data_IF_500404929705
#
_entry.id   IF_500404929705
#
_cell.length_a   1.000
_cell.length_b   1.000
_cell.length_c   1.000
_cell.angle_alpha   90.00
_cell.angle_beta   90.00
_cell.angle_gamma   90.00
#
_symmetry.space_group_name_H-M   'P 1'
#
loop_
_entity.id
_entity.type
_entity.pdbx_description
1 polymer ?
#
# COMPACT_ATOMS: atom_id res chain seq x y z
N UNK A 1 6.65 13.12 4.95
CA UNK A 1 5.45 13.60 6.03
C UNK A 1 4.52 13.95 5.27
N UNK A 2 3.19 13.32 6.14
CA UNK A 2 1.98 13.39 5.50
C UNK A 2 1.27 14.22 6.59
N UNK A 3 0.61 15.03 6.80
CA UNK A 3 -0.30 16.10 7.74
C UNK A 3 -1.44 16.19 6.94
N UNK A 4 -2.51 15.76 8.10
CA UNK A 4 -4.11 16.01 7.85
C UNK A 4 -4.76 16.54 9.24
N UNK A 5 -5.71 16.78 9.41
CA UNK A 5 -6.74 17.25 10.36
C UNK A 5 -7.89 16.15 10.30
N UNK A 6 -8.27 16.21 11.21
CA UNK A 6 -9.65 15.34 11.68
C UNK A 6 -9.87 16.23 12.93
N UNK A 7 -11.58 16.00 12.69
CA UNK A 7 -12.36 16.67 13.75
C UNK A 7 -12.54 15.90 14.89
N UNK A 8 -12.64 15.74 15.74
CA UNK A 8 -12.92 15.40 17.54
C UNK A 8 -13.66 16.31 18.14
N UNK A 9 -14.57 15.71 18.92
CA UNK A 9 -15.24 16.68 19.59
C UNK A 9 -14.44 16.90 21.12
N UNK A 10 -14.34 18.13 21.77
CA UNK A 10 -13.67 17.86 23.04
C UNK A 10 -14.17 17.59 23.88
N UNK A 11 -14.28 17.61 25.51
CA UNK A 11 -14.45 17.55 26.35
C UNK A 11 -15.78 17.99 26.83
N UNK A 12 -16.11 19.24 26.48
CA UNK A 12 -17.16 20.37 26.30
C UNK A 12 -18.01 20.10 24.75
N UNK A 13 -17.98 19.35 24.06
CA UNK A 13 -18.76 18.61 22.88
C UNK A 13 -18.54 19.62 21.56
N UNK A 14 -17.51 20.33 21.78
CA UNK A 14 -16.82 21.16 20.74
C UNK A 14 -16.08 20.61 19.40
N UNK A 15 -16.24 20.67 18.48
CA UNK A 15 -15.67 20.37 16.98
C UNK A 15 -13.74 20.78 16.92
N UNK A 16 -12.96 19.94 17.74
CA UNK A 16 -11.82 20.48 17.29
C UNK A 16 -10.92 19.79 16.31
N UNK A 17 -10.16 20.83 15.57
CA UNK A 17 -9.21 19.91 14.53
C UNK A 17 -7.96 19.36 15.23
N UNK A 18 -8.10 18.05 15.42
CA UNK A 18 -6.74 17.35 15.52
C UNK A 18 -5.35 17.02 14.60
N UNK A 19 -4.49 17.66 14.61
CA UNK A 19 -3.30 17.51 13.57
C UNK A 19 -2.61 16.35 13.95
N UNK A 20 -3.10 15.53 12.54
CA UNK A 20 -2.30 13.98 12.16
C UNK A 20 -1.09 13.84 11.75
N UNK A 21 -0.03 13.54 12.16
CA UNK A 21 1.47 13.71 11.64
C UNK A 21 1.70 11.94 11.73
N UNK A 22 2.46 11.27 10.11
CA UNK A 22 2.91 10.57 10.48
C UNK A 22 3.89 10.28 9.31
N UNK A 23 5.43 9.94 9.49
CA UNK A 23 6.26 9.06 8.81
C UNK A 23 6.31 8.08 8.22
N UNK A 24 7.68 7.66 7.48
CA UNK A 24 7.74 6.21 7.32
C UNK A 24 8.18 5.21 8.27
N UNK A 25 8.60 5.44 9.22
CA UNK A 25 8.73 4.69 10.38
C UNK A 25 7.57 4.62 11.08
N UNK A 26 6.80 5.13 11.33
CA UNK A 26 5.62 5.12 11.84
C UNK A 26 4.65 4.63 10.96
N UNK A 27 4.60 4.16 10.00
CA UNK A 27 3.67 3.24 8.81
C UNK A 27 4.50 2.03 8.48
N UNK A 28 5.35 1.86 8.70
CA UNK A 28 6.70 0.63 9.05
C UNK A 28 6.12 -0.13 10.77
N UNK A 29 6.43 0.65 11.36
CA UNK A 29 5.65 -0.13 12.71
C UNK A 29 4.31 -0.63 13.49
N UNK A 30 2.98 0.01 12.34
CA UNK A 30 1.85 0.06 13.06
C UNK A 30 1.49 -1.10 11.85
N UNK A 31 2.11 -0.84 10.87
CA UNK A 31 2.04 -1.95 9.90
C UNK A 31 2.58 -3.19 9.57
N UNK A 32 3.55 -3.19 10.83
CA UNK A 32 4.39 -4.72 11.12
C UNK A 32 4.99 -4.85 9.60
N UNK A 33 5.79 -3.71 8.80
CA UNK A 33 6.00 -4.18 8.13
C UNK A 33 7.57 -4.84 7.49
N UNK A 34 8.08 -5.02 8.96
CA UNK A 34 10.02 -5.60 8.88
C UNK A 34 10.88 -5.58 8.46
N UNK A 35 10.61 -4.23 7.49
CA UNK A 35 11.77 -3.61 6.44
C UNK A 35 12.39 -2.62 7.14
N UNK A 36 13.48 -2.70 6.09
CA UNK A 36 14.43 -1.35 6.83
C UNK A 36 14.67 -0.49 5.59
N UNK A 37 15.24 0.82 6.22
CA UNK A 37 15.51 1.87 5.49
C UNK A 37 16.54 1.98 4.23
N UNK A 38 17.87 1.02 4.75
CA UNK A 38 18.61 0.60 3.68
C UNK A 38 18.35 -0.48 3.13
N UNK A 39 16.88 -1.02 3.06
CA UNK A 39 16.68 -1.91 1.79
C UNK A 39 16.47 -1.41 0.54
N UNK A 40 16.46 -2.01 -0.55
CA UNK A 40 16.32 -1.68 -1.97
C UNK A 40 14.88 -1.35 -1.83
N UNK A 41 14.14 0.00 -2.86
CA UNK A 41 13.22 0.33 -3.27
C UNK A 41 12.72 -0.80 -4.90
N UNK A 42 14.05 -0.42 -5.11
CA UNK A 42 13.85 -0.72 -6.89
C UNK A 42 14.63 -2.11 -6.86
N UNK A 43 14.17 -3.16 -7.70
CA UNK A 43 14.75 -4.34 -7.91
C UNK A 43 15.31 -4.34 -9.38
N UNK A 44 16.30 -4.92 -9.64
CA UNK A 44 16.57 -5.10 -11.54
C UNK A 44 15.47 -5.69 -11.90
N UNK A 45 15.37 -4.89 -13.37
CA UNK A 45 14.26 -5.51 -14.22
C UNK A 45 14.53 -7.01 -14.56
N UNK A 46 15.72 -6.99 -14.32
CA UNK A 46 16.48 -8.34 -15.26
C UNK A 46 15.70 -9.87 -14.54
N UNK A 47 15.79 -9.33 -13.21
CA UNK A 47 15.42 -10.16 -11.93
C UNK A 47 13.72 -10.25 -12.17
N UNK A 48 13.60 -9.29 -11.95
CA UNK A 48 11.72 -9.53 -11.96
C UNK A 48 10.94 -10.38 -13.33
N UNK A 49 11.78 -10.20 -14.59
CA UNK A 49 11.56 -10.64 -16.04
C UNK A 49 11.61 -12.40 -15.58
N UNK A 50 13.10 -12.53 -15.36
CA UNK A 50 13.42 -14.18 -15.10
C UNK A 50 12.57 -14.85 -13.87
N UNK A 51 11.85 -13.96 -12.78
CA UNK A 51 11.40 -14.61 -11.79
C UNK A 51 9.70 -14.74 -12.22
N UNK A 52 9.50 -13.85 -13.55
CA UNK A 52 7.77 -14.04 -14.49
C UNK A 52 8.10 -14.99 -15.18
N UNK A 53 9.04 -15.63 -15.81
CA UNK A 53 9.26 -16.84 -16.51
C UNK A 53 9.23 -18.17 -15.40
N UNK A 54 9.70 -18.27 -14.68
CA UNK A 54 9.74 -19.43 -13.66
C UNK A 54 8.46 -18.92 -12.84
N UNK A 55 7.59 -18.16 -13.08
CA UNK A 55 5.99 -18.00 -12.63
C UNK A 55 5.30 -18.38 -14.01
N UNK A 56 5.74 -18.71 -15.04
CA UNK A 56 4.65 -19.58 -15.90
C UNK A 56 4.42 -18.11 -16.53
N UNK A 57 4.68 -16.82 -16.95
CA UNK A 57 3.97 -15.79 -17.75
C UNK A 57 4.52 -16.90 -19.09
N UNK A 58 3.32 -15.91 -20.02
CA UNK A 58 3.36 -16.43 -21.06
C UNK A 58 3.12 -15.66 -22.02
N UNK A 59 3.16 -14.19 -21.79
CA UNK A 59 3.36 -13.04 -22.32
C UNK A 59 4.47 -12.33 -23.04
N UNK A 60 4.55 -11.19 -23.68
CA UNK A 60 6.06 -10.81 -24.12
C UNK A 60 6.34 -9.97 -23.45
N UNK A 61 7.98 -10.26 -22.91
CA UNK A 61 8.74 -9.97 -21.91
C UNK A 61 9.11 -8.51 -21.85
N UNK A 62 8.72 -7.86 -22.83
CA UNK A 62 9.08 -6.39 -22.91
C UNK A 62 7.93 -5.21 -22.99
N UNK A 63 6.68 -6.29 -23.10
CA UNK A 63 5.38 -6.01 -23.25
C UNK A 63 4.99 -5.53 -21.59
N UNK A 64 3.61 -5.20 -22.02
CA UNK A 64 2.70 -5.38 -20.33
C UNK A 64 2.87 -6.54 -19.95
N UNK A 65 1.87 -6.25 -18.56
CA UNK A 65 2.46 -7.60 -17.74
C UNK A 65 1.01 -7.98 -16.93
N UNK A 66 0.42 -9.14 -17.89
CA UNK A 66 -0.38 -8.97 -17.54
C UNK A 66 -1.19 -10.27 -16.42
N UNK A 67 -1.71 -10.02 -15.11
CA UNK A 67 -1.71 -11.18 -14.35
C UNK A 67 -2.37 -12.72 -15.05
N UNK A 68 -3.16 -12.17 -16.10
CA UNK A 68 -3.90 -13.48 -16.46
C UNK A 68 -2.69 -14.45 -17.65
N UNK A 69 -1.81 -13.95 -17.49
CA UNK A 69 -0.68 -14.38 -18.29
C UNK A 69 0.35 -15.36 -18.11
N UNK A 70 -0.07 -15.19 -16.19
CA UNK A 70 0.73 -16.42 -15.56
C UNK A 70 -0.10 -17.23 -14.74
N UNK A 71 0.89 -18.39 -14.76
CA UNK A 71 -0.03 -19.80 -13.77
C UNK A 71 -1.04 -19.62 -12.70
N UNK A 72 -1.87 -20.50 -12.79
CA UNK A 72 -3.32 -20.05 -11.89
C UNK A 72 -3.03 -19.60 -10.47
N UNK A 73 -1.99 -20.41 -9.77
CA UNK A 73 -1.80 -20.17 -8.33
C UNK A 73 -1.14 -18.56 -8.30
N UNK A 74 -0.22 -18.27 -9.45
CA UNK A 74 0.54 -16.82 -9.21
C UNK A 74 -0.62 -16.04 -9.41
N UNK A 75 -1.19 -16.22 -10.59
CA UNK A 75 -2.26 -15.33 -10.85
C UNK A 75 -3.02 -15.26 -9.93
N UNK A 76 -3.32 -15.79 -8.87
CA UNK A 76 -4.39 -15.28 -7.76
C UNK A 76 -3.12 -14.76 -6.90
N UNK A 77 -2.26 -15.10 -6.59
CA UNK A 77 -1.47 -13.99 -5.56
C UNK A 77 -1.56 -12.81 -6.00
N UNK A 78 -0.80 -12.81 -7.32
CA UNK A 78 -0.99 -11.21 -8.11
C UNK A 78 -1.86 -10.31 -8.14
N UNK A 79 -3.11 -11.28 -8.13
CA UNK A 79 -4.36 -10.68 -8.25
C UNK A 79 -4.89 -9.82 -6.36
N UNK A 80 -4.18 -10.61 -5.46
CA UNK A 80 -4.62 -10.52 -4.25
C UNK A 80 -3.16 -8.90 -3.78
N UNK A 81 -1.92 -8.95 -4.27
CA UNK A 81 -1.22 -8.26 -4.24
C UNK A 81 -1.47 -6.59 -4.73
N UNK A 82 -1.96 -7.23 -5.76
CA UNK A 82 -2.79 -5.26 -6.92
C UNK A 82 -3.66 -4.70 -6.88
N UNK A 83 -4.63 -5.96 -5.87
CA UNK A 83 -6.12 -5.12 -4.65
C UNK A 83 -5.86 -4.35 -3.76
N UNK A 84 -4.43 -5.26 -2.76
CA UNK A 84 -4.06 -4.79 -1.72
C UNK A 84 -3.26 -3.43 -1.92
N UNK A 85 -2.05 -3.48 -2.75
CA UNK A 85 -1.22 -2.29 -3.05
C UNK A 85 -0.96 -1.39 -4.30
N UNK A 86 -2.01 -1.79 -4.98
CA UNK A 86 -2.36 -0.40 -6.34
C UNK A 86 -2.49 0.60 -6.33
N UNK A 87 -1.74 1.45 -6.30
CA UNK A 87 -2.18 3.04 -6.09
C UNK A 87 -3.00 3.19 -7.41
N UNK A 88 -4.07 3.34 -7.46
CA UNK A 88 -5.20 3.52 -8.59
C UNK A 88 -4.87 4.76 -9.77
N UNK A 89 -4.25 4.38 -10.94
CA UNK A 89 -4.65 5.28 -11.85
C UNK A 89 -4.44 3.87 -13.35
N UNK A 90 -4.49 2.85 -12.85
CA UNK A 90 -4.66 2.18 -14.22
C UNK A 90 -5.82 0.48 -14.06
N UNK A 91 -5.29 0.15 -14.91
CA UNK A 91 -6.28 -1.24 -15.13
C UNK A 91 -6.30 -2.58 -14.36
N UNK A 92 -7.10 -2.35 -13.59
CA UNK A 92 -6.77 -4.38 -12.33
C UNK A 92 -6.06 -5.18 -12.57
N UNK A 93 -5.51 -5.26 -14.09
CA UNK A 93 -5.54 -6.68 -14.65
C UNK A 93 -3.36 -6.48 -15.05
N UNK A 94 -3.28 -5.09 -15.20
CA UNK A 94 -1.83 -4.43 -15.41
C UNK A 94 -0.72 -4.27 -14.05
N UNK A 95 0.03 -5.09 -14.04
CA UNK A 95 1.18 -4.71 -12.98
C UNK A 95 1.95 -3.48 -13.17
N UNK A 96 1.80 -2.45 -12.56
CA UNK A 96 3.31 -1.46 -12.54
C UNK A 96 4.48 -1.82 -11.82
N UNK A 97 5.79 -1.68 -12.22
CA UNK A 97 6.86 -2.12 -12.22
C UNK A 97 6.90 -2.26 -10.96
N UNK A 98 6.41 -1.50 -9.74
CA UNK A 98 6.90 -1.10 -8.13
C UNK A 98 6.16 -2.34 -7.98
N UNK A 99 4.63 -2.67 -7.88
CA UNK A 99 4.14 -3.95 -7.52
C UNK A 99 5.35 -5.30 -7.95
N UNK A 100 5.94 -4.77 -8.91
CA UNK A 100 6.95 -6.24 -9.69
C UNK A 100 7.62 -6.47 -8.19
N UNK A 101 8.28 -5.37 -8.26
CA UNK A 101 9.34 -5.83 -7.45
C UNK A 101 8.83 -5.94 -5.60
N UNK A 102 7.88 -5.99 -5.29
CA UNK A 102 7.19 -6.22 -4.42
C UNK A 102 6.72 -7.79 -4.36
N UNK A 103 6.07 -8.38 -5.85
CA UNK A 103 6.04 -9.25 -5.86
C UNK A 103 7.62 -10.53 -5.67
N UNK A 104 8.36 -9.38 -6.76
CA UNK A 104 9.63 -10.49 -7.06
C UNK A 104 10.63 -10.57 -5.55
N UNK A 105 10.60 -9.36 -4.62
CA UNK A 105 10.89 -9.92 -3.31
C UNK A 105 10.52 -10.87 -2.52
N UNK A 106 9.15 -10.25 -2.37
CA UNK A 106 7.86 -11.59 -1.98
C UNK A 106 8.09 -12.95 -2.24
N UNK A 107 8.15 -13.44 -3.30
CA UNK A 107 8.42 -14.75 -3.56
C UNK A 107 9.70 -15.20 -3.55
N UNK A 108 10.93 -14.25 -3.67
CA UNK A 108 12.65 -14.57 -3.62
C UNK A 108 12.66 -14.06 -2.44
N UNK A 109 12.12 -13.87 -1.40
CA UNK A 109 12.27 -13.86 0.14
C UNK A 109 13.85 -12.54 0.27
N UNK A 110 13.37 -11.61 -0.22
CA UNK A 110 14.44 -10.72 -0.69
C UNK A 110 14.36 -9.68 0.44
N UNK A 111 14.97 -8.39 0.92
CA UNK A 111 15.05 -7.21 1.50
C UNK A 111 14.37 -6.37 1.00
N UNK A 112 12.96 -5.59 0.70
CA UNK A 112 12.79 -4.70 0.10
C UNK A 112 11.99 -3.74 1.14
N UNK A 113 12.36 -2.46 0.66
CA UNK A 113 11.67 -1.42 1.64
C UNK A 113 10.36 -1.32 0.85
N UNK A 114 9.18 -1.35 1.64
CA UNK A 114 7.89 -1.80 1.20
C UNK A 114 7.34 -0.77 1.48
N UNK A 115 7.54 -0.11 3.47
CA UNK A 115 7.31 1.14 3.88
C UNK A 115 7.08 2.50 3.01
N UNK A 116 8.81 2.69 2.63
CA UNK A 116 8.68 3.43 1.77
C UNK A 116 8.35 3.72 0.82
N UNK A 117 7.84 2.68 -0.36
CA UNK A 117 7.06 2.75 -1.45
C UNK A 117 5.74 2.74 -1.16
N UNK A 118 5.20 2.53 0.22
CA UNK A 118 3.83 2.91 0.01
C UNK A 118 3.75 3.89 0.33
N UNK A 119 4.63 4.60 1.79
CA UNK A 119 4.60 5.66 1.77
C UNK A 119 4.69 7.01 0.37
N UNK A 120 5.42 6.82 -0.19
CA UNK A 120 5.49 7.39 -1.20
C UNK A 120 4.31 7.77 -2.16
N UNK A 121 3.65 6.68 -2.55
CA UNK A 121 2.48 7.04 -3.35
C UNK A 121 1.18 7.29 -2.42
N UNK A 122 1.41 7.14 -1.27
CA UNK A 122 0.37 7.81 0.15
C UNK A 122 0.69 9.35 -0.24
N UNK A 123 2.15 10.19 -0.45
CA UNK A 123 2.57 11.58 -0.69
C UNK A 123 1.51 11.82 -1.89
N UNK A 124 1.89 11.36 -3.09
CA UNK A 124 1.69 11.47 -4.42
C UNK A 124 0.05 11.47 -4.79
N UNK A 125 -0.45 10.63 -4.28
CA UNK A 125 -1.70 10.60 -3.88
C UNK A 125 -2.73 12.14 -3.22
N UNK A 126 -2.20 12.57 -2.61
CA UNK A 126 -2.49 13.88 -1.85
C UNK A 126 -2.03 14.90 -1.99
N UNK A 127 -0.99 14.94 -3.23
CA UNK A 127 -0.63 15.79 -4.38
C UNK A 127 -1.59 16.01 -5.54
N UNK A 128 -2.23 14.88 -5.96
CA UNK A 128 -3.02 14.56 -7.10
C UNK A 128 -3.96 15.83 -7.49
N UNK A 129 -4.20 16.44 -6.89
CA UNK A 129 -5.14 17.69 -6.82
C UNK A 129 -6.72 17.05 -6.76
N UNK A 130 -7.51 17.53 -7.76
CA UNK A 130 -9.38 17.55 -7.54
C UNK A 130 -9.19 15.74 -7.74
N UNK A 131 -8.33 14.95 -8.25
CA UNK A 131 -9.02 13.28 -7.77
C UNK A 131 -8.59 12.71 -6.85
N UNK A 132 -8.30 13.17 -5.39
CA UNK A 132 -7.85 13.18 -4.64
C UNK A 132 -8.74 11.82 -3.81
N UNK A 133 -8.59 10.80 -3.73
CA UNK A 133 -8.88 9.48 -3.09
C UNK A 133 -7.96 9.10 -1.88
N UNK A 134 -8.25 8.61 -1.06
CA UNK A 134 -7.51 8.14 0.07
C UNK A 134 -7.12 6.89 0.00
N UNK A 135 -6.11 6.34 -0.47
CA UNK A 135 -5.51 5.52 -0.70
C UNK A 135 -5.17 4.35 -0.06
N UNK A 136 -5.29 3.50 0.36
CA UNK A 136 -4.78 2.48 1.38
C UNK A 136 -5.82 3.16 2.67
N UNK A 137 -6.85 2.98 2.48
CA UNK A 137 -7.89 3.29 3.52
C UNK A 137 -7.81 2.58 5.04
N UNK A 138 -7.70 1.68 4.78
CA UNK A 138 -7.46 0.70 6.13
C UNK A 138 -5.93 1.09 6.61
N UNK A 139 -5.15 1.20 6.07
CA UNK A 139 -4.03 1.72 6.45
C UNK A 139 -3.86 2.91 7.16
N UNK A 140 -4.58 3.73 6.38
CA UNK A 140 -4.67 5.46 7.29
C UNK A 140 -5.14 5.44 8.45
N UNK A 141 -6.76 4.10 8.51
CA UNK A 141 -7.43 4.24 9.20
C UNK A 141 -6.42 3.50 11.09
N UNK A 142 -5.74 2.79 10.43
CA UNK A 142 -4.83 1.59 11.37
C UNK A 142 -3.63 2.86 11.92
N UNK A 143 -3.40 4.08 11.15
CA UNK A 143 -2.05 5.05 11.65
C UNK A 143 -3.05 6.06 12.78
N UNK A 144 -4.24 6.65 12.28
CA UNK A 144 -5.13 7.55 12.70
C UNK A 144 -5.56 6.64 14.16
N UNK A 145 -5.94 5.66 14.68
CA UNK A 145 -5.99 4.40 15.50
C UNK A 145 -4.82 4.53 16.72
N UNK A 146 -3.48 4.33 16.09
CA UNK A 146 -2.44 4.35 16.46
C UNK A 146 -1.68 5.77 17.39
N UNK A 147 -2.38 6.63 16.69
CA UNK A 147 -2.22 8.10 16.66
C UNK A 147 -2.82 8.54 17.87
N UNK A 148 -4.37 8.53 17.65
CA UNK A 148 -5.48 8.99 18.33
C UNK A 148 -5.75 7.54 19.16
N UNK A 149 -5.65 7.78 20.44
CA UNK A 149 -6.23 7.21 21.67
C UNK A 149 -7.55 7.41 21.50
N UNK A 150 -8.76 6.34 22.05
CA UNK A 150 -10.38 6.50 22.06
C UNK A 150 -10.77 7.67 20.93
N UNK A 151 -10.70 7.71 19.80
CA UNK A 151 -11.83 7.77 19.06
C UNK A 151 -13.39 7.32 19.40
N UNK A 152 -14.31 8.04 18.94
CA UNK A 152 -15.48 7.72 19.42
C UNK A 152 -15.99 6.87 18.31
N UNK A 153 -16.27 5.77 18.16
CA UNK A 153 -17.06 5.15 17.21
C UNK A 153 -18.60 4.86 17.53
N UNK A 154 -19.52 5.32 16.07
CA UNK A 154 -20.36 4.82 16.14
C UNK A 154 -21.24 4.02 16.76
N UNK A 155 -21.76 3.18 17.52
CA UNK A 155 -21.93 1.68 18.11
C UNK A 155 -22.53 1.56 17.01
N UNK A 156 -23.66 1.65 16.13
CA UNK A 156 -24.22 1.23 14.82
C UNK A 156 -23.21 0.80 13.66
N UNK A 157 -22.32 1.01 13.68
CA UNK A 157 -21.28 1.04 12.84
C UNK A 157 -20.07 -0.10 12.91
N UNK A 158 -20.47 -0.59 14.73
CA UNK A 158 -19.60 -1.65 15.00
C UNK A 158 -20.30 -3.02 14.62
N UNK A 159 -19.72 -3.40 13.07
CA UNK A 159 -20.62 -4.76 12.66
C UNK A 159 -20.11 -5.88 13.78
N UNK A 160 -21.61 -6.65 14.94
CA UNK A 160 -20.80 -7.58 15.45
C UNK A 160 -20.55 -8.80 15.36
N UNK A 161 -19.49 -9.23 15.89
CA UNK A 161 -19.39 -10.69 15.26
C UNK A 161 -20.51 -12.14 15.41
#
# INVERSE_FOLDING_TARGET
MIYSAMRKKDENGQDADLEIKFNVGDLRRVLELGDFDKDPTIIPKRLCKGLWCRMGFTGHLNGKMIKTMFSKPYKFMIHCILHALSHRKGAYDETSDYIMNIITCLVLNKPYNVSQVIFNYLVENVGAGNGKYIMYPRFIQMMIDDLIKDIPKDDDDILGL
#
